data_IF_541273971674
#
_entry.id   IF_541273971674
#
_cell.length_a   1.000
_cell.length_b   1.000
_cell.length_c   1.000
_cell.angle_alpha   90.00
_cell.angle_beta   90.00
_cell.angle_gamma   90.00
#
_symmetry.space_group_name_H-M   'P 1'
#
loop_
_entity.id
_entity.type
_entity.pdbx_description
1 polymer ?
#
# COMPACT_ATOMS: atom_id res chain seq x y z
N UNK A 1 0.33 -45.01 -15.87
CA UNK A 1 -0.12 -43.75 -15.03
C UNK A 1 -0.18 -42.94 -16.36
N UNK A 2 -1.84 -42.12 -16.63
CA UNK A 2 -2.14 -41.48 -17.22
C UNK A 2 -1.22 -39.90 -17.55
N UNK A 3 -1.02 -40.17 -18.89
CA UNK A 3 0.31 -38.75 -18.93
C UNK A 3 -0.53 -37.21 -19.01
N UNK A 4 0.05 -36.64 -17.41
CA UNK A 4 -0.71 -35.49 -16.84
C UNK A 4 -0.75 -34.77 -17.95
N UNK A 5 -1.96 -33.85 -18.11
CA UNK A 5 -2.28 -32.67 -19.17
C UNK A 5 -1.71 -31.81 -18.39
N UNK A 6 -0.02 -31.28 -18.73
CA UNK A 6 0.62 -30.11 -18.33
C UNK A 6 -0.29 -28.86 -18.82
N UNK A 7 -1.16 -27.68 -18.13
CA UNK A 7 -2.24 -27.02 -18.31
C UNK A 7 -1.20 -25.78 -17.94
N UNK A 8 -1.47 -25.15 -19.18
CA UNK A 8 -0.93 -23.32 -18.70
C UNK A 8 -1.44 -22.94 -17.93
N UNK A 9 -0.76 -22.01 -17.26
CA UNK A 9 -1.55 -20.94 -16.32
C UNK A 9 -2.57 -19.78 -17.34
N UNK A 10 -2.54 -19.82 -18.36
CA UNK A 10 -3.70 -19.29 -19.10
C UNK A 10 -5.15 -20.07 -19.27
N UNK A 11 -5.28 -21.21 -19.44
CA UNK A 11 -6.29 -22.23 -19.59
C UNK A 11 -6.77 -23.05 -18.32
N UNK A 12 -6.62 -22.06 -16.89
CA UNK A 12 -7.27 -22.95 -15.53
C UNK A 12 -8.67 -23.14 -16.12
N UNK A 13 -8.78 -24.60 -15.82
CA UNK A 13 -10.58 -24.61 -15.09
C UNK A 13 -11.40 -23.60 -14.69
N UNK A 14 -12.66 -23.62 -14.39
CA UNK A 14 -13.33 -23.03 -13.75
C UNK A 14 -13.94 -23.67 -12.67
N UNK A 15 -14.38 -25.09 -13.07
CA UNK A 15 -15.41 -25.72 -12.37
C UNK A 15 -14.52 -27.65 -12.11
N UNK A 16 -13.13 -27.75 -12.46
CA UNK A 16 -12.76 -28.79 -12.01
C UNK A 16 -11.73 -28.11 -10.95
N UNK A 17 -11.63 -29.00 -10.20
CA UNK A 17 -10.15 -29.11 -9.77
C UNK A 17 -9.29 -29.08 -9.93
N UNK A 18 -7.47 -28.23 -9.92
CA UNK A 18 -6.57 -28.38 -10.31
C UNK A 18 -5.86 -28.14 -9.14
N UNK A 19 -4.21 -28.58 -9.36
CA UNK A 19 -3.24 -28.26 -8.47
C UNK A 19 -2.14 -27.35 -9.23
N UNK A 20 -1.76 -26.81 -8.47
CA UNK A 20 -0.56 -25.26 -8.59
C UNK A 20 0.39 -26.67 -7.66
N UNK A 21 1.85 -27.08 -8.29
CA UNK A 21 2.71 -27.78 -7.90
C UNK A 21 3.54 -26.71 -7.77
N UNK A 22 4.90 -27.44 -6.91
CA UNK A 22 6.14 -26.84 -6.91
C UNK A 22 6.33 -25.54 -6.72
N UNK A 23 5.52 -24.79 -5.84
CA UNK A 23 5.53 -23.52 -5.59
C UNK A 23 6.09 -23.23 -4.29
N UNK A 24 6.72 -21.91 -3.85
CA UNK A 24 7.43 -21.29 -2.92
C UNK A 24 6.54 -19.95 -2.68
N UNK A 25 6.13 -19.78 -1.30
CA UNK A 25 5.30 -19.05 -0.21
C UNK A 25 6.17 -18.31 0.21
N UNK A 26 6.21 -17.23 0.77
CA UNK A 26 6.54 -16.21 2.12
C UNK A 26 5.79 -17.02 3.29
N UNK A 27 6.41 -17.23 4.10
CA UNK A 27 6.09 -18.19 5.21
C UNK A 27 5.21 -17.12 5.65
N UNK A 28 5.21 -15.80 6.32
CA UNK A 28 4.81 -15.24 7.01
C UNK A 28 3.37 -14.87 6.15
N UNK A 29 2.75 -15.12 4.69
CA UNK A 29 1.65 -14.77 4.47
C UNK A 29 0.51 -16.15 4.08
N UNK A 30 1.24 -17.70 4.58
CA UNK A 30 0.74 -18.75 5.31
C UNK A 30 -0.39 -18.31 6.46
N UNK A 31 -1.03 -18.84 6.07
CA UNK A 31 -2.14 -18.41 7.84
C UNK A 31 -2.71 -20.02 8.02
N UNK A 32 -2.12 -20.33 9.54
CA UNK A 32 -2.76 -21.33 10.28
C UNK A 32 -1.89 -22.57 9.76
N UNK A 33 -0.59 -22.31 9.35
CA UNK A 33 0.26 -23.44 8.98
C UNK A 33 1.62 -22.61 9.32
N UNK A 34 2.36 -24.01 9.84
CA UNK A 34 3.68 -23.89 9.70
C UNK A 34 4.37 -24.94 9.18
N UNK A 35 5.24 -24.36 7.68
CA UNK A 35 6.17 -25.30 6.73
C UNK A 35 7.67 -25.47 6.79
N UNK A 36 7.69 -26.51 6.26
CA UNK A 36 9.50 -26.42 6.19
C UNK A 36 9.85 -25.39 5.61
N UNK A 37 11.11 -24.74 5.79
CA UNK A 37 11.38 -23.49 5.21
C UNK A 37 12.18 -24.29 4.15
N UNK A 38 12.20 -23.39 2.74
CA UNK A 38 13.39 -24.45 1.50
C UNK A 38 14.27 -22.80 1.10
N UNK A 39 14.56 -21.97 2.23
CA UNK A 39 15.37 -20.62 2.26
C UNK A 39 14.65 -19.11 2.29
N UNK A 40 15.52 -18.67 3.42
CA UNK A 40 15.16 -16.94 3.18
C UNK A 40 13.37 -16.83 3.37
N UNK A 41 12.92 -17.04 4.68
CA UNK A 41 11.55 -17.45 5.00
C UNK A 41 10.85 -17.62 3.43
N UNK A 42 11.27 -18.77 2.80
CA UNK A 42 10.29 -18.69 1.65
C UNK A 42 9.90 -20.51 2.03
N UNK A 43 8.77 -21.30 1.77
CA UNK A 43 8.55 -22.74 2.12
C UNK A 43 8.12 -23.33 1.16
N UNK A 44 7.96 -24.58 0.84
CA UNK A 44 7.85 -25.13 -0.50
C UNK A 44 6.59 -26.08 -0.24
N UNK A 45 5.45 -25.54 -1.21
CA UNK A 45 4.58 -26.20 -1.32
C UNK A 45 3.64 -26.61 -2.21
N UNK A 46 2.80 -27.33 -2.57
CA UNK A 46 1.36 -27.76 -3.68
C UNK A 46 0.05 -27.01 -3.34
N UNK A 47 -0.66 -26.59 -4.38
CA UNK A 47 -1.94 -26.27 -3.37
C UNK A 47 -3.26 -27.06 -4.79
N UNK A 48 -3.88 -27.21 -4.24
CA UNK A 48 -5.10 -28.11 -4.67
C UNK A 48 -6.45 -26.93 -4.30
N UNK A 49 -6.82 -26.06 -5.91
CA UNK A 49 -7.44 -24.93 -6.07
C UNK A 49 -9.43 -26.05 -6.51
N UNK A 50 -10.14 -25.67 -6.06
CA UNK A 50 -11.59 -26.16 -6.64
C UNK A 50 -12.75 -24.71 -6.50
N UNK A 51 -13.14 -24.41 -7.17
CA UNK A 51 -14.14 -23.57 -7.75
C UNK A 51 -14.03 -21.87 -6.77
N UNK A 52 -12.36 -21.89 -7.04
CA UNK A 52 -11.78 -20.53 -6.87
C UNK A 52 -11.24 -20.47 -5.58
N UNK A 53 -11.34 -21.46 -4.77
CA UNK A 53 -10.93 -21.50 -3.38
C UNK A 53 -10.13 -22.82 -3.01
N UNK A 54 -8.83 -22.61 -2.20
CA UNK A 54 -7.66 -23.29 -2.14
C UNK A 54 -8.14 -24.30 -1.05
N UNK A 55 -8.28 -25.45 -1.24
CA UNK A 55 -8.96 -26.49 -0.55
C UNK A 55 -7.95 -27.15 0.33
N UNK A 56 -6.77 -27.08 -0.01
CA UNK A 56 -5.37 -28.25 0.63
C UNK A 56 -4.42 -27.38 -0.13
N UNK A 57 -3.74 -27.42 1.53
CA UNK A 57 -1.79 -27.22 1.28
C UNK A 57 -1.15 -28.40 1.39
N UNK A 58 -0.39 -28.70 1.03
CA UNK A 58 0.48 -29.79 1.22
C UNK A 58 1.92 -29.38 1.20
N UNK A 59 2.94 -29.93 1.98
CA UNK A 59 4.29 -29.91 1.45
C UNK A 59 4.72 -30.27 -0.53
N UNK A 60 5.72 -29.06 -0.75
CA UNK A 60 5.96 -29.64 -2.17
C UNK A 60 6.41 -31.35 -2.20
N UNK A 61 5.86 -32.36 -3.17
CA UNK A 61 5.82 -33.18 -4.21
C UNK A 61 5.09 -34.00 -2.57
N UNK A 62 4.31 -33.68 -1.77
CA UNK A 62 3.52 -33.94 -1.33
C UNK A 62 2.12 -34.20 -1.12
N UNK A 63 1.76 -33.21 -1.80
CA UNK A 63 0.42 -32.84 -2.74
C UNK A 63 -0.25 -34.21 -3.06
N UNK A 64 -1.71 -33.99 -2.80
CA UNK A 64 -2.71 -34.75 -3.90
C UNK A 64 -2.39 -34.73 -5.75
N UNK A 65 -2.15 -35.36 -6.28
CA UNK A 65 -1.76 -35.16 -8.09
C UNK A 65 -3.45 -35.41 -8.61
N UNK A 66 -3.82 -34.29 -9.28
CA UNK A 66 -5.17 -34.41 -9.21
C UNK A 66 -4.41 -34.78 -11.01
N UNK A 67 -6.22 -34.74 -11.85
CA UNK A 67 -5.87 -35.41 -13.08
C UNK A 67 -5.33 -33.78 -14.35
N UNK A 68 -5.53 -32.74 -13.64
CA UNK A 68 -5.59 -31.53 -14.25
C UNK A 68 -4.16 -30.77 -12.90
N UNK A 69 -3.07 -30.20 -13.36
CA UNK A 69 -2.02 -30.30 -12.48
C UNK A 69 -0.88 -29.25 -13.49
N UNK A 70 -0.56 -27.84 -12.46
CA UNK A 70 0.72 -27.45 -13.13
C UNK A 70 1.61 -27.02 -12.87
N UNK A 71 2.73 -27.85 -12.74
CA UNK A 71 4.31 -27.82 -11.93
C UNK A 71 4.77 -25.80 -12.28
N UNK A 72 4.95 -25.22 -11.19
CA UNK A 72 5.47 -23.82 -11.54
C UNK A 72 6.70 -23.50 -11.24
N UNK A 73 7.32 -24.90 -11.40
CA UNK A 73 9.09 -24.91 -11.31
C UNK A 73 9.46 -23.85 -9.92
N UNK A 74 8.91 -24.15 -8.89
CA UNK A 74 9.50 -23.50 -7.87
C UNK A 74 9.10 -21.78 -8.18
N UNK A 75 8.60 -21.33 -8.54
CA UNK A 75 7.87 -19.94 -8.78
C UNK A 75 7.49 -19.55 -7.31
N UNK A 76 7.85 -18.07 -6.92
CA UNK A 76 7.36 -17.15 -5.99
C UNK A 76 5.72 -17.11 -6.38
N UNK A 77 5.09 -17.04 -5.83
CA UNK A 77 3.60 -16.91 -5.40
C UNK A 77 3.44 -15.84 -4.12
N UNK A 78 2.60 -14.78 -4.40
CA UNK A 78 1.80 -13.87 -3.47
C UNK A 78 0.86 -14.04 -3.12
N UNK A 79 -0.32 -14.12 -2.21
CA UNK A 79 -1.70 -13.33 -2.33
C UNK A 79 -1.38 -12.06 -2.88
N UNK A 80 -2.62 -11.58 -3.50
CA UNK A 80 -2.65 -11.20 -4.39
C UNK A 80 -2.61 -9.46 -3.09
N UNK A 81 -1.48 -8.83 -3.34
CA UNK A 81 -0.87 -7.67 -2.43
C UNK A 81 -2.22 -6.70 -2.00
N UNK A 82 -1.64 -6.15 -1.11
CA UNK A 82 -2.40 -4.44 -0.60
C UNK A 82 -1.54 -3.35 -0.72
N UNK A 83 -2.55 -2.14 -1.00
CA UNK A 83 -1.48 -0.90 -0.80
C UNK A 83 -2.50 0.42 -0.04
N UNK A 84 -1.68 -0.10 1.02
CA UNK A 84 -2.57 0.76 2.42
C UNK A 84 -2.44 1.81 2.20
N UNK A 85 -1.51 2.57 1.31
CA UNK A 85 -1.39 4.49 1.50
C UNK A 85 -1.67 5.15 -0.01
N UNK A 86 -2.02 5.29 -0.49
CA UNK A 86 -1.80 5.98 -1.75
C UNK A 86 -3.28 7.31 -1.72
N UNK A 87 -2.96 8.36 -2.86
CA UNK A 87 -3.34 9.70 -3.59
C UNK A 87 -4.04 9.33 -4.43
N UNK A 88 -5.24 8.55 -5.16
CA UNK A 88 -5.70 8.62 -6.22
C UNK A 88 -6.22 9.84 -6.89
N UNK A 89 -7.01 10.49 -6.16
CA UNK A 89 -7.63 11.83 -6.33
C UNK A 89 -6.45 13.06 -7.25
N UNK A 90 -5.54 12.63 -6.53
CA UNK A 90 -4.10 13.59 -7.41
C UNK A 90 -4.07 13.25 -8.21
N UNK A 91 -3.70 11.51 -8.57
CA UNK A 91 -3.38 11.00 -9.36
C UNK A 91 -3.53 11.02 -10.30
N UNK A 92 -2.65 10.76 -12.02
CA UNK A 92 -2.64 11.01 -13.27
C UNK A 92 -2.33 12.43 -13.70
N UNK A 93 -1.97 13.05 -13.27
CA UNK A 93 -2.27 14.69 -13.06
C UNK A 93 -0.32 15.66 -13.89
N UNK A 94 0.37 14.43 -13.63
CA UNK A 94 1.54 14.97 -13.78
C UNK A 94 2.12 15.61 -15.40
N UNK A 95 1.52 15.34 -16.27
CA UNK A 95 1.50 15.80 -17.79
C UNK A 95 1.24 17.04 -17.69
N UNK A 96 0.08 17.55 -17.06
CA UNK A 96 -0.50 18.80 -17.30
C UNK A 96 -0.45 19.78 -16.17
N UNK A 97 0.81 19.47 -14.69
CA UNK A 97 0.76 19.68 -13.76
C UNK A 97 1.81 19.46 -13.32
N UNK A 98 3.34 19.46 -13.60
CA UNK A 98 4.38 19.40 -13.36
C UNK A 98 5.00 19.90 -12.30
N UNK A 99 5.38 19.39 -11.18
CA UNK A 99 6.24 20.16 -10.22
C UNK A 99 7.60 20.24 -10.58
N UNK A 100 8.15 21.34 -11.55
CA UNK A 100 9.30 21.18 -12.19
C UNK A 100 10.63 21.55 -11.22
N UNK A 101 10.57 21.77 -9.93
CA UNK A 101 11.64 22.11 -8.79
C UNK A 101 11.58 20.79 -8.06
N UNK A 102 10.83 20.13 -8.38
CA UNK A 102 10.69 18.40 -7.32
C UNK A 102 11.03 18.45 -6.07
N UNK A 103 10.66 20.12 -5.80
CA UNK A 103 10.78 20.11 -3.92
C UNK A 103 9.10 19.79 -3.29
N UNK A 104 8.98 19.26 -2.23
CA UNK A 104 8.15 19.39 -1.38
C UNK A 104 7.16 20.51 -1.38
N UNK A 105 7.80 21.66 -1.19
CA UNK A 105 7.15 22.62 -1.14
C UNK A 105 6.33 23.22 -2.60
N UNK A 106 6.91 22.73 -3.87
CA UNK A 106 6.64 23.00 -4.84
C UNK A 106 5.41 22.07 -5.20
N UNK A 107 5.53 20.94 -4.92
CA UNK A 107 4.62 19.60 -4.48
C UNK A 107 3.33 20.21 -4.52
N UNK A 108 3.49 21.04 -3.27
CA UNK A 108 2.19 21.48 -2.33
C UNK A 108 1.60 22.86 -3.23
N UNK A 109 2.62 23.44 -3.60
CA UNK A 109 2.20 24.66 -4.50
C UNK A 109 1.46 23.93 -6.00
N UNK A 110 1.75 23.09 -6.45
CA UNK A 110 1.18 22.64 -7.80
C UNK A 110 -0.05 21.40 -7.85
N UNK A 111 -0.11 21.00 -6.43
CA UNK A 111 -1.17 20.28 -5.90
C UNK A 111 -2.43 21.27 -6.12
N UNK A 112 -2.34 22.19 -5.11
CA UNK A 112 -3.13 23.30 -4.67
C UNK A 112 -3.56 24.41 -5.84
N UNK A 113 -2.90 24.32 -6.77
CA UNK A 113 -3.54 24.66 -8.03
C UNK A 113 -3.67 23.65 -9.13
N UNK A 114 -3.66 23.06 -9.20
CA UNK A 114 -4.55 21.69 -9.84
C UNK A 114 -5.98 21.42 -9.40
N UNK A 115 -5.82 21.36 -7.80
CA UNK A 115 -7.41 21.06 -7.09
C UNK A 115 -8.05 22.12 -7.38
N UNK A 116 -7.66 23.36 -7.49
CA UNK A 116 -8.63 24.60 -7.60
C UNK A 116 -9.13 24.46 -9.75
N UNK A 117 -8.54 23.90 -10.09
CA UNK A 117 -9.35 23.83 -12.13
C UNK A 117 -10.25 23.20 -11.98
N UNK A 118 -11.23 23.51 -12.64
CA UNK A 118 -12.35 22.81 -13.16
C UNK A 118 -12.26 21.34 -13.54
N UNK A 119 -11.44 21.27 -14.47
CA UNK A 119 -11.03 19.98 -14.69
C UNK A 119 -10.78 18.65 -13.82
N UNK A 120 -10.25 19.25 -12.82
CA UNK A 120 -10.13 18.48 -11.28
C UNK A 120 -10.93 17.24 -11.35
N UNK A 121 -12.22 17.91 -11.11
CA UNK A 121 -13.53 17.23 -10.59
C UNK A 121 -14.30 16.37 -11.88
N UNK A 122 -13.96 17.33 -13.09
CA UNK A 122 -14.45 16.59 -14.46
C UNK A 122 -14.15 14.97 -14.89
N UNK A 123 -12.89 15.42 -14.54
CA UNK A 123 -11.93 14.26 -14.87
C UNK A 123 -11.65 13.26 -14.18
N UNK A 124 -11.74 13.64 -12.74
CA UNK A 124 -11.42 12.48 -11.46
C UNK A 124 -12.02 10.78 -11.61
N UNK A 125 -12.83 10.93 -11.61
CA UNK A 125 -13.35 9.36 -12.01
C UNK A 125 -13.02 8.26 -12.99
N UNK A 126 -12.48 9.33 -13.97
CA UNK A 126 -11.06 8.97 -15.26
C UNK A 126 -10.02 8.61 -14.92
N UNK A 127 -9.40 9.45 -14.44
CA UNK A 127 -7.75 9.24 -13.71
C UNK A 127 -8.16 8.07 -12.38
N UNK A 128 -8.40 8.18 -11.93
CA UNK A 128 -8.69 7.01 -10.53
C UNK A 128 -9.34 5.65 -11.28
N UNK A 129 -9.93 5.89 -12.13
CA UNK A 129 -10.30 4.56 -12.86
C UNK A 129 -8.96 4.08 -13.56
N UNK A 130 -8.58 4.59 -14.23
CA UNK A 130 -7.27 4.44 -15.13
C UNK A 130 -6.08 3.60 -13.88
N UNK A 131 -6.34 4.40 -12.97
CA UNK A 131 -5.02 4.05 -11.33
C UNK A 131 -5.19 2.55 -11.06
N UNK A 132 -7.01 2.72 -11.17
CA UNK A 132 -7.66 1.17 -10.35
C UNK A 132 -7.09 -0.26 -11.34
N UNK A 133 -7.05 0.28 -12.10
CA UNK A 133 -7.19 -0.97 -13.81
C UNK A 133 -5.46 -1.22 -13.77
N UNK A 134 -4.84 -0.18 -13.86
CA UNK A 134 -3.40 -0.88 -13.40
C UNK A 134 -2.82 -1.31 -12.02
N UNK A 135 -3.61 -1.30 -11.11
CA UNK A 135 -3.11 -2.19 -9.48
C UNK A 135 -4.17 -3.21 -10.04
N UNK A 136 -4.95 -3.24 -10.58
CA UNK A 136 -6.04 -4.25 -10.60
C UNK A 136 -5.05 -5.68 -11.61
N UNK A 137 -4.51 -4.86 -13.09
CA UNK A 137 -3.62 -6.01 -13.48
C UNK A 137 -2.32 -6.12 -13.00
N UNK A 138 -1.62 -5.43 -12.34
CA UNK A 138 -0.75 -6.18 -11.51
C UNK A 138 -0.69 -7.14 -9.88
N UNK A 139 -2.22 -6.75 -9.94
CA UNK A 139 -2.86 -7.84 -8.99
C UNK A 139 -2.72 -7.38 -7.52
N UNK A 140 -2.98 -6.34 -7.38
CA UNK A 140 -3.15 -5.45 -5.92
C UNK A 140 -4.70 -5.59 -6.13
N UNK A 141 -5.13 -6.12 -4.28
CA UNK A 141 -6.45 -6.57 -3.81
C UNK A 141 -7.27 -5.50 -3.42
N UNK A 142 -6.73 -4.39 -2.29
CA UNK A 142 -7.24 -3.48 -1.97
C UNK A 142 -6.20 -2.41 -1.86
N UNK A 143 -7.16 -1.50 -2.39
CA UNK A 143 -5.88 0.42 -2.25
C UNK A 143 -6.51 0.66 -0.84
N UNK A 144 -6.21 1.65 0.20
CA UNK A 144 -6.47 3.00 0.43
C UNK A 144 -6.35 4.25 -0.81
N UNK A 145 -7.27 5.23 -0.86
CA UNK A 145 -6.54 6.45 -0.89
C UNK A 145 -6.85 7.56 -0.11
N UNK A 146 -6.63 7.91 0.43
CA UNK A 146 -6.30 8.95 1.15
C UNK A 146 -7.27 10.43 -0.17
N UNK A 147 -8.35 10.96 0.79
CA UNK A 147 -9.09 12.06 0.20
C UNK A 147 -8.90 13.48 0.53
N UNK A 148 -8.57 14.46 -0.25
CA UNK A 148 -7.89 15.61 0.26
C UNK A 148 -9.17 16.14 0.51
N UNK A 149 -9.18 16.80 1.49
CA UNK A 149 -9.89 17.64 2.22
C UNK A 149 -10.42 19.28 1.97
N UNK A 150 -10.07 19.26 1.05
CA UNK A 150 -10.14 20.92 0.42
C UNK A 150 -12.05 21.05 0.46
N UNK A 151 -11.89 22.31 1.15
CA UNK A 151 -13.38 22.80 1.05
C UNK A 151 -14.07 22.97 0.45
N UNK A 152 -13.28 23.18 -0.94
CA UNK A 152 -14.40 23.77 -1.92
C UNK A 152 -14.85 22.17 -2.49
N UNK A 153 -14.09 21.01 -2.66
CA UNK A 153 -13.85 20.07 -3.64
C UNK A 153 -14.58 18.70 -3.04
N UNK A 154 -14.29 18.49 -1.52
CA UNK A 154 -14.15 17.03 -0.96
C UNK A 154 -15.55 16.87 -1.05
N UNK A 155 -16.59 17.00 -1.02
CA UNK A 155 -17.84 16.04 -1.07
C UNK A 155 -18.24 15.77 -2.50
N UNK A 156 -17.91 16.81 -3.81
CA UNK A 156 -18.01 16.15 -4.98
C UNK A 156 -17.21 15.24 -5.21
N UNK A 157 -15.79 15.00 -4.70
CA UNK A 157 -14.35 14.43 -4.99
C UNK A 157 -15.29 12.69 -4.28
N UNK A 158 -15.09 12.81 -2.79
CA UNK A 158 -15.30 11.99 -1.99
C UNK A 158 -16.92 10.83 -2.58
N UNK A 159 -17.84 11.81 -2.59
CA UNK A 159 -19.03 11.07 -3.79
C UNK A 159 -18.71 10.43 -4.66
N UNK A 160 -18.41 11.09 -5.89
CA UNK A 160 -17.41 10.27 -6.95
C UNK A 160 -16.33 9.03 -6.37
N UNK A 161 -15.52 9.12 -5.79
CA UNK A 161 -14.68 8.11 -5.27
C UNK A 161 -15.51 6.96 -4.78
N UNK A 162 -16.54 7.44 -4.07
CA UNK A 162 -17.05 6.33 -2.88
C UNK A 162 -18.37 5.37 -4.47
N UNK A 163 -18.76 6.37 -5.27
CA UNK A 163 -19.33 5.80 -6.62
C UNK A 163 -18.26 4.18 -7.32
N UNK A 164 -17.14 4.86 -7.73
CA UNK A 164 -16.04 4.28 -7.85
C UNK A 164 -15.86 3.01 -6.91
N UNK A 165 -15.55 3.46 -5.62
CA UNK A 165 -15.69 2.25 -5.05
C UNK A 165 -16.89 1.13 -4.80
N UNK A 166 -17.75 1.39 -4.79
CA UNK A 166 -18.81 0.95 -5.21
C UNK A 166 -18.96 -0.45 -6.42
N UNK A 167 -18.49 0.06 -7.79
CA UNK A 167 -18.47 -0.61 -8.39
C UNK A 167 -17.23 -1.29 -9.07
N UNK A 168 -16.01 -1.20 -8.28
CA UNK A 168 -14.89 -1.72 -8.15
C UNK A 168 -14.77 -2.85 -7.23
N UNK A 169 -15.69 -3.13 -5.79
CA UNK A 169 -15.43 -3.75 -4.64
C UNK A 169 -16.35 -5.00 -5.07
N UNK A 170 -15.99 -5.51 -6.50
CA UNK A 170 -16.02 -6.56 -6.50
C UNK A 170 -14.78 -7.53 -7.02
N UNK A 171 -14.12 -6.94 -7.47
CA UNK A 171 -12.77 -6.77 -7.98
C UNK A 171 -11.53 -6.20 -7.45
N UNK A 172 -11.41 -5.37 -6.72
CA UNK A 172 -10.51 -4.66 -5.98
C UNK A 172 -11.00 -3.51 -5.24
N UNK A 173 -10.52 -4.21 -3.72
CA UNK A 173 -11.58 -2.87 -2.66
C UNK A 173 -10.73 -1.50 -2.93
N UNK A 174 -11.81 -0.43 -2.75
CA UNK A 174 -11.25 1.10 -2.15
C UNK A 174 -11.72 1.61 -1.28
N UNK A 175 -11.02 1.78 -0.16
CA UNK A 175 -10.73 2.47 0.80
C UNK A 175 -10.76 3.51 0.95
N UNK A 176 -11.77 4.55 1.56
CA UNK A 176 -11.50 6.02 1.18
C UNK A 176 -10.99 6.46 2.53
N UNK A 177 -10.08 7.44 2.89
CA UNK A 177 -9.77 7.99 3.19
C UNK A 177 -9.68 9.30 3.56
N UNK A 178 -10.61 10.24 4.02
CA UNK A 178 -10.66 11.73 4.21
C UNK A 178 -9.64 12.05 5.06
N UNK A 179 -8.70 13.24 4.44
CA UNK A 179 -7.62 13.96 4.38
C UNK A 179 -7.40 15.04 5.40
N UNK A 180 -7.55 15.34 6.64
CA UNK A 180 -7.67 16.77 6.99
C UNK A 180 -6.49 16.96 6.94
N UNK A 181 -5.89 18.34 6.92
CA UNK A 181 -4.78 19.26 7.76
C UNK A 181 -5.27 19.33 9.43
N UNK A 182 -4.03 19.17 10.22
CA UNK A 182 -3.84 19.11 11.65
C UNK A 182 -4.48 20.78 12.02
N UNK A 183 -4.43 21.69 11.69
CA UNK A 183 -4.82 23.16 11.51
C UNK A 183 -6.06 23.00 11.36
N UNK A 184 -6.71 22.47 10.58
CA UNK A 184 -8.35 22.67 10.41
C UNK A 184 -8.70 22.65 11.49
N UNK A 185 -10.27 23.77 11.80
CA UNK A 185 -11.30 23.94 12.79
C UNK A 185 -12.11 22.41 13.11
N UNK A 186 -12.33 22.98 14.07
CA UNK A 186 -13.41 20.95 14.73
C UNK A 186 -14.43 20.74 13.67
N UNK A 187 -15.47 22.01 13.20
CA UNK A 187 -16.30 21.77 12.66
C UNK A 187 -16.32 20.65 11.00
N UNK A 188 -14.71 21.56 10.69
CA UNK A 188 -14.63 20.55 9.60
C UNK A 188 -13.84 19.68 9.74
N UNK A 189 -13.13 19.41 10.62
CA UNK A 189 -12.54 17.97 11.12
C UNK A 189 -13.86 17.09 11.41
N UNK A 190 -14.93 17.22 11.32
CA UNK A 190 -15.86 16.89 12.50
C UNK A 190 -16.93 16.47 10.81
N UNK A 191 -16.84 17.05 9.97
CA UNK A 191 -17.28 16.83 8.89
C UNK A 191 -16.63 15.30 7.72
N UNK A 192 -15.22 16.15 7.94
CA UNK A 192 -14.21 14.95 7.40
C UNK A 192 -14.75 13.58 8.35
N UNK A 193 -14.90 13.40 9.46
CA UNK A 193 -14.93 12.14 10.07
C UNK A 193 -16.24 11.62 9.86
N UNK A 194 -17.57 12.77 9.62
CA UNK A 194 -19.03 11.98 9.17
C UNK A 194 -18.88 11.11 8.00
N UNK A 195 -17.86 11.78 6.68
CA UNK A 195 -17.00 11.00 5.64
C UNK A 195 -16.82 9.65 6.05
N UNK A 196 -15.53 9.52 7.14
CA UNK A 196 -14.81 8.79 7.75
C UNK A 196 -15.76 7.40 7.76
N UNK A 197 -16.84 7.82 8.70
CA UNK A 197 -17.82 6.82 9.01
C UNK A 197 -18.58 6.16 8.06
N UNK A 198 -18.85 6.89 6.59
CA UNK A 198 -19.52 6.16 5.88
C UNK A 198 -19.19 4.70 5.16
N UNK A 199 -19.51 3.95 4.39
CA UNK A 199 -19.26 3.00 4.14
C UNK A 199 -17.53 3.10 2.52
N UNK A 200 -17.16 2.14 2.57
CA UNK A 200 -15.74 2.26 2.18
C UNK A 200 -14.85 2.87 2.79
N UNK A 201 -15.10 3.47 3.56
CA UNK A 201 -14.06 3.99 4.77
C UNK A 201 -13.37 3.61 5.99
N UNK A 202 -13.71 4.02 7.14
CA UNK A 202 -13.66 3.37 8.75
C UNK A 202 -12.38 4.01 9.35
N UNK A 203 -12.07 5.44 8.45
CA UNK A 203 -10.46 5.70 8.54
C UNK A 203 -10.67 7.25 8.29
N UNK A 204 -9.74 8.04 9.77
CA UNK A 204 -9.58 9.25 9.26
C UNK A 204 -7.87 9.35 9.59
N UNK A 205 -7.82 10.87 8.11
CA UNK A 205 -6.38 10.79 8.33
C UNK A 205 -6.11 12.35 8.34
N UNK A 206 -5.18 12.53 9.07
CA UNK A 206 -4.68 13.95 8.81
C UNK A 206 -3.11 14.36 8.61
N UNK A 207 -2.95 15.42 7.99
CA UNK A 207 -1.91 15.92 8.00
C UNK A 207 -1.14 16.04 9.13
N UNK A 208 0.04 16.04 9.72
CA UNK A 208 0.79 16.35 11.32
C UNK A 208 1.84 16.85 11.38
N UNK A 209 2.45 18.44 11.45
CA UNK A 209 3.24 18.94 11.38
C UNK A 209 3.28 20.37 12.88
N UNK A 210 4.56 20.11 12.95
CA UNK A 210 4.76 21.39 14.14
C UNK A 210 3.94 22.08 13.71
N UNK A 211 2.65 22.58 15.12
CA UNK A 211 2.00 23.83 15.27
C UNK A 211 1.55 23.75 16.83
N UNK A 212 1.82 25.64 17.18
CA UNK A 212 1.59 25.75 18.56
C UNK A 212 0.58 24.64 19.34
N UNK A 213 -0.49 24.61 18.89
CA UNK A 213 -1.08 23.82 19.82
C UNK A 213 -1.66 22.33 19.09
N UNK A 214 -0.44 22.03 18.49
CA UNK A 214 -0.95 20.31 18.04
C UNK A 214 -1.09 19.55 19.02
N UNK A 215 -0.90 19.20 20.62
CA UNK A 215 -1.52 18.34 21.22
C UNK A 215 -2.77 18.48 21.19
N UNK A 216 -3.38 19.56 21.47
CA UNK A 216 -4.73 20.01 21.19
C UNK A 216 -5.69 19.54 20.37
N UNK A 217 -4.83 19.48 18.91
CA UNK A 217 -5.40 19.44 17.73
C UNK A 217 -5.69 17.62 17.35
N UNK A 218 -4.36 17.16 18.37
CA UNK A 218 -4.41 15.66 17.70
C UNK A 218 -5.87 15.34 18.86
N UNK A 219 -5.54 15.75 20.02
CA UNK A 219 -6.83 15.64 21.00
C UNK A 219 -8.28 15.89 20.26
N UNK A 220 -8.86 16.45 19.66
CA UNK A 220 -10.21 16.88 18.66
C UNK A 220 -9.91 15.59 18.07
N UNK A 221 -8.77 15.29 17.07
CA UNK A 221 -8.79 14.00 15.78
C UNK A 221 -9.50 12.83 16.87
N UNK A 222 -8.40 12.32 17.82
CA UNK A 222 -8.74 11.33 18.58
C UNK A 222 -10.25 11.08 18.94
N UNK A 223 -10.44 12.05 19.77
CA UNK A 223 -12.16 12.47 20.41
C UNK A 223 -13.10 12.13 19.36
N UNK A 224 -12.92 12.41 18.46
CA UNK A 224 -13.83 12.50 16.52
C UNK A 224 -13.79 11.17 16.17
N UNK A 225 -12.65 10.46 16.16
CA UNK A 225 -12.56 9.22 15.77
C UNK A 225 -13.01 8.13 17.02
N UNK A 226 -12.79 8.01 18.35
CA UNK A 226 -13.27 7.93 19.43
C UNK A 226 -14.65 7.69 19.17
N UNK A 227 -15.03 8.83 19.30
CA UNK A 227 -16.82 8.93 19.00
C UNK A 227 -17.44 7.98 17.70
N UNK A 228 -16.98 7.43 16.67
CA UNK A 228 -17.20 7.35 15.55
C UNK A 228 -16.63 5.63 14.83
N UNK A 229 -15.66 5.31 16.35
CA UNK A 229 -15.09 3.91 16.06
C UNK A 229 -14.21 3.77 15.08
N UNK A 230 -13.54 4.85 14.54
CA UNK A 230 -12.65 5.17 13.44
C UNK A 230 -11.09 4.85 13.54
N UNK A 231 -10.66 3.59 12.66
CA UNK A 231 -9.03 3.95 12.90
C UNK A 231 -8.69 5.34 12.42
N UNK A 232 -7.53 5.85 12.72
CA UNK A 232 -6.81 6.97 12.09
C UNK A 232 -5.27 6.29 11.33
N UNK A 233 -5.26 7.36 10.42
CA UNK A 233 -3.89 7.21 9.28
C UNK A 233 -3.47 8.76 9.28
N UNK A 234 -2.49 8.61 9.47
CA UNK A 234 -1.06 10.13 9.78
C UNK A 234 -0.28 10.16 8.46
N UNK A 235 0.11 10.97 8.30
CA UNK A 235 1.43 11.79 7.55
C UNK A 235 1.86 12.49 8.56
N UNK A 236 3.25 12.58 8.84
CA UNK A 236 3.91 12.75 10.14
C UNK A 236 5.91 12.53 9.91
N UNK A 237 6.25 14.03 10.29
CA UNK A 237 7.75 14.10 9.83
C UNK A 237 8.22 13.86 8.77
N UNK A 238 7.33 13.83 7.87
CA UNK A 238 7.59 14.22 5.78
C UNK A 238 8.27 15.24 5.74
N UNK A 239 9.79 15.42 6.27
CA UNK A 239 10.47 16.64 6.18
C UNK A 239 11.92 16.15 6.25
N UNK A 240 12.88 16.65 6.17
CA UNK A 240 14.59 16.19 6.98
C UNK A 240 15.12 17.22 7.35
N UNK A 241 13.76 17.32 8.76
CA UNK A 241 14.43 18.77 10.10
C UNK A 241 14.67 17.60 11.39
N UNK A 242 15.73 17.67 12.04
CA UNK A 242 15.70 16.83 13.13
C UNK A 242 14.75 16.89 13.93
N UNK A 243 14.74 18.28 14.50
CA UNK A 243 13.52 18.54 15.49
C UNK A 243 12.27 18.78 15.01
N UNK A 244 11.73 18.29 13.99
CA UNK A 244 10.78 17.12 13.68
C UNK A 244 10.01 16.72 15.02
N UNK A 245 8.84 16.19 15.50
CA UNK A 245 8.67 15.30 16.18
C UNK A 245 7.20 15.15 16.08
N UNK A 246 6.58 15.46 15.41
CA UNK A 246 5.31 15.33 15.16
C UNK A 246 4.69 13.46 15.45
N UNK A 247 5.38 12.67 15.26
CA UNK A 247 5.69 11.12 15.77
C UNK A 247 5.50 10.55 16.74
N UNK A 248 6.60 11.19 17.55
CA UNK A 248 6.22 11.50 19.39
C UNK A 248 5.04 12.17 19.80
N UNK A 249 4.30 13.04 19.23
CA UNK A 249 3.34 13.82 19.77
C UNK A 249 2.24 13.29 19.41
N UNK A 250 2.22 12.08 18.52
CA UNK A 250 0.88 11.16 18.22
C UNK A 250 1.04 10.31 18.97
N UNK A 251 2.29 9.65 19.12
CA UNK A 251 2.10 8.51 20.11
C UNK A 251 2.00 9.16 21.17
N UNK A 252 2.16 10.36 21.95
CA UNK A 252 1.47 10.54 23.09
C UNK A 252 0.14 10.89 23.19
N UNK A 253 -0.28 11.13 22.03
CA UNK A 253 -1.91 11.52 22.04
C UNK A 253 -2.91 10.25 22.06
N UNK A 254 -2.14 9.21 21.64
CA UNK A 254 -2.61 7.77 21.22
C UNK A 254 -2.79 7.27 23.16
N UNK A 255 -1.65 7.37 23.82
CA UNK A 255 -1.46 7.06 24.85
C UNK A 255 -2.53 8.20 26.28
N UNK A 256 -2.37 9.26 26.06
CA UNK A 256 -3.35 10.29 26.46
C UNK A 256 -4.42 10.13 26.46
N UNK A 257 -4.92 10.00 25.27
CA UNK A 257 -6.63 9.55 24.87
C UNK A 257 -7.31 8.31 25.14
N UNK A 258 -6.17 7.23 25.87
CA UNK A 258 -6.67 5.66 25.84
C UNK A 258 -7.21 5.17 24.47
N UNK A 259 -6.40 5.48 23.37
CA UNK A 259 -7.00 5.55 21.83
C UNK A 259 -7.11 4.01 21.73
N UNK A 260 -8.37 3.18 21.35
CA UNK A 260 -7.93 2.12 21.30
C UNK A 260 -7.92 1.38 19.75
N UNK A 261 -8.45 2.24 18.78
CA UNK A 261 -8.62 1.86 17.12
C UNK A 261 -7.06 1.51 17.01
N UNK A 262 -7.32 0.84 15.66
CA UNK A 262 -5.98 1.09 14.79
C UNK A 262 -5.23 2.90 14.35
N UNK A 263 -3.50 2.63 14.52
CA UNK A 263 -3.32 3.66 14.28
C UNK A 263 -2.24 4.01 13.38
N UNK A 264 -1.93 4.39 12.25
CA UNK A 264 -0.94 4.03 10.93
C UNK A 264 -0.41 5.34 10.72
N UNK A 265 1.19 5.09 10.64
CA UNK A 265 1.76 6.92 10.49
C UNK A 265 2.88 6.73 9.51
N UNK A 266 2.15 7.17 8.32
CA UNK A 266 3.22 7.59 7.42
C UNK A 266 4.09 8.32 7.39
N UNK A 267 5.35 8.22 6.57
CA UNK A 267 6.51 9.28 6.19
C UNK A 267 7.66 8.84 6.99
N UNK A 268 7.37 9.65 7.79
CA UNK A 268 8.48 9.65 9.19
C UNK A 268 9.77 9.59 9.08
N UNK A 269 10.05 10.93 7.99
CA UNK A 269 11.26 10.65 6.98
C UNK A 269 12.41 11.25 8.11
N UNK A 270 11.69 12.51 9.18
CA UNK A 270 12.83 13.40 10.11
C UNK A 270 13.56 12.49 10.81
N UNK A 271 13.08 10.88 11.14
CA UNK A 271 13.78 10.17 12.18
C UNK A 271 15.18 9.98 11.03
N UNK A 272 15.27 9.55 10.19
CA UNK A 272 16.55 9.46 9.08
C UNK A 272 17.72 10.50 9.20
N UNK A 273 17.69 11.46 9.96
CA UNK A 273 18.49 12.59 10.31
C UNK A 273 18.89 13.27 11.76
N UNK A 274 17.91 12.62 12.59
CA UNK A 274 17.80 12.97 13.97
C UNK A 274 19.13 11.96 14.71
N UNK A 275 19.36 12.57 15.97
CA UNK A 275 20.37 11.66 16.68
C UNK A 275 19.71 10.40 17.64
N UNK A 276 20.39 8.94 17.16
CA UNK A 276 19.96 7.81 17.51
C UNK A 276 19.62 7.55 18.71
N UNK A 277 19.43 8.29 19.82
CA UNK A 277 19.10 8.36 20.91
C UNK A 277 17.41 8.58 21.11
N UNK A 278 17.33 9.59 20.00
CA UNK A 278 16.15 10.84 19.61
C UNK A 278 15.39 9.84 19.27
N UNK A 279 15.63 9.03 17.88
CA UNK A 279 15.04 7.84 17.16
C UNK A 279 14.38 6.45 18.45
N UNK A 280 15.54 6.64 18.96
CA UNK A 280 15.57 5.45 19.85
C UNK A 280 13.90 5.88 20.92
N UNK A 281 14.32 6.90 21.25
CA UNK A 281 12.92 6.90 22.47
C UNK A 281 11.73 7.11 21.64
N UNK A 282 11.06 7.98 20.44
CA UNK A 282 10.45 7.79 19.63
C UNK A 282 9.73 6.75 19.36
N UNK A 283 10.51 5.57 18.84
CA UNK A 283 10.45 4.31 18.59
C UNK A 283 9.77 3.42 19.49
N UNK A 284 10.46 3.78 21.15
CA UNK A 284 10.15 3.04 22.40
C UNK A 284 8.78 3.41 22.45
N UNK A 285 8.53 4.60 22.56
CA UNK A 285 6.57 5.25 22.43
C UNK A 285 6.22 5.04 21.32
N UNK A 286 6.22 5.07 20.23
CA UNK A 286 5.50 4.38 19.18
C UNK A 286 5.25 2.46 19.22
N UNK A 287 6.01 1.84 19.98
CA UNK A 287 5.69 0.46 20.10
C UNK A 287 5.22 0.33 21.54
N UNK A 288 4.93 1.69 22.53
CA UNK A 288 3.91 1.34 23.47
C UNK A 288 2.59 1.76 23.35
N UNK A 289 2.69 2.77 22.19
CA UNK A 289 1.34 2.88 21.85
C UNK A 289 0.57 2.18 20.74
N UNK A 290 1.16 0.84 20.69
CA UNK A 290 0.87 0.21 19.69
C UNK A 290 0.63 0.51 17.68
N UNK A 291 1.21 1.75 17.51
CA UNK A 291 1.59 2.19 16.48
C UNK A 291 1.70 1.80 15.52
N UNK A 292 1.54 1.63 13.99
CA UNK A 292 2.21 0.89 12.52
C UNK A 292 2.85 2.36 12.23
N UNK A 293 3.82 1.63 11.57
CA UNK A 293 4.47 2.71 10.18
C UNK A 293 4.34 2.16 8.82
N UNK A 294 3.97 2.88 7.85
CA UNK A 294 3.70 3.03 7.03
C UNK A 294 5.39 3.81 5.96
N UNK A 295 6.04 2.61 6.08
CA UNK A 295 7.05 3.54 4.96
C UNK A 295 6.27 3.77 3.35
N UNK A 296 7.15 5.03 2.26
CA UNK A 296 6.88 5.13 1.44
C UNK A 296 8.02 5.64 0.39
N UNK A 297 8.90 4.54 0.57
CA UNK A 297 10.40 4.96 -0.13
C UNK A 297 10.40 5.85 -1.50
N UNK A 298 9.43 5.13 -2.24
CA UNK A 298 9.67 5.88 -3.66
C UNK A 298 9.19 7.11 -3.83
N UNK A 299 8.16 7.71 -3.26
CA UNK A 299 7.87 9.05 -3.08
C UNK A 299 8.81 10.05 -1.84
N UNK A 300 9.03 9.30 -1.08
CA UNK A 300 10.29 10.37 -0.16
C UNK A 300 11.44 10.13 -0.62
N UNK A 301 11.96 9.36 -1.06
CA UNK A 301 13.22 9.40 -2.10
C UNK A 301 13.24 10.49 -3.39
N UNK A 302 12.56 10.42 -4.03
CA UNK A 302 11.85 11.69 -5.03
C UNK A 302 11.95 13.18 -4.52
N UNK A 303 11.48 13.41 -3.50
CA UNK A 303 11.01 14.41 -2.98
C UNK A 303 12.42 15.07 -2.03
N UNK A 304 12.89 14.08 -0.94
CA UNK A 304 13.64 14.37 0.03
C UNK A 304 15.48 15.00 -0.27
N UNK A 305 15.92 15.73 0.49
CA UNK A 305 17.60 16.46 0.21
C UNK A 305 17.30 16.42 -1.57
N UNK A 306 16.00 17.02 -2.20
CA UNK A 306 16.30 17.37 -3.53
C UNK A 306 16.84 18.93 -3.91
N UNK A 307 18.18 19.39 -4.47
CA UNK A 307 18.26 20.52 -4.99
C UNK A 307 18.95 20.78 -6.31
N UNK A 308 18.46 21.37 -6.77
CA UNK A 308 18.91 21.60 -8.23
C UNK A 308 21.04 21.47 -8.61
N UNK A 309 21.41 20.39 -9.48
CA UNK A 309 22.64 20.58 -9.61
C UNK A 309 23.33 19.96 -8.42
N UNK A 310 22.81 19.17 -7.46
CA UNK A 310 23.57 18.16 -6.35
C UNK A 310 23.07 17.30 -6.16
N UNK A 311 22.98 15.85 -5.80
CA UNK A 311 23.17 14.46 -5.26
C UNK A 311 22.60 15.02 -4.19
N UNK A 312 21.62 14.04 -4.20
CA UNK A 312 20.64 13.79 -2.75
C UNK A 312 21.46 12.54 -2.06
N UNK A 313 22.12 13.33 -0.50
CA UNK A 313 22.41 12.73 0.97
C UNK A 313 21.57 11.83 1.50
N UNK A 314 20.13 12.44 1.90
CA UNK A 314 19.39 11.76 2.71
C UNK A 314 18.25 11.81 1.93
N UNK A 315 17.80 10.82 1.78
CA UNK A 315 16.80 10.30 0.62
C UNK A 315 15.24 9.69 1.53
N UNK A 316 15.40 10.51 3.09
CA UNK A 316 13.95 10.69 3.88
C UNK A 316 13.63 9.10 3.95
N UNK A 317 14.03 7.74 4.13
CA UNK A 317 13.64 6.95 4.51
C UNK A 317 13.23 6.34 5.76
N UNK A 318 12.74 6.28 6.39
CA UNK A 318 12.35 5.46 7.52
C UNK A 318 12.98 4.70 7.96
N UNK A 319 13.62 4.48 9.61
CA UNK A 319 14.46 3.51 9.87
C UNK A 319 13.13 2.34 10.41
N UNK A 320 13.07 1.38 9.37
CA UNK A 320 12.26 0.51 9.98
C UNK A 320 12.90 -0.69 10.02
N UNK A 321 14.21 -1.02 10.36
CA UNK A 321 14.74 -2.01 11.02
C UNK A 321 14.99 -1.55 12.44
N UNK A 322 15.03 -0.64 13.53
CA UNK A 322 14.97 -0.21 14.05
C UNK A 322 13.75 -0.05 14.90
N UNK A 323 12.78 0.25 13.94
CA UNK A 323 11.22 0.38 14.35
C UNK A 323 11.15 -1.55 14.21
N UNK A 324 11.15 -2.36 13.35
CA UNK A 324 10.70 -3.75 13.42
C UNK A 324 11.87 -4.05 14.81
N UNK A 325 12.22 -3.98 15.48
CA UNK A 325 13.31 -4.13 16.18
C UNK A 325 12.93 -4.51 17.51
N UNK A 326 11.92 -3.53 17.46
CA UNK A 326 11.22 -2.47 18.90
C UNK A 326 9.47 -3.98 18.53
N UNK A 327 9.40 -4.20 17.27
CA UNK A 327 7.86 -5.00 17.52
C UNK A 327 6.83 -4.08 16.59
N UNK A 328 7.30 -2.87 16.18
CA UNK A 328 6.45 -1.96 15.38
C UNK A 328 6.25 -2.82 14.20
N UNK A 329 5.01 -3.14 13.49
CA UNK A 329 4.39 -3.35 12.28
C UNK A 329 5.21 -2.32 11.59
N UNK A 330 5.23 -2.83 10.17
CA UNK A 330 5.89 -1.89 8.86
C UNK A 330 5.25 -2.12 8.13
N UNK A 331 4.26 -1.26 7.08
CA UNK A 331 4.08 -1.62 5.44
C UNK A 331 4.84 -0.70 4.74
N UNK A 332 4.29 -1.03 3.83
CA UNK A 332 5.13 -0.54 2.54
C UNK A 332 3.92 -0.17 2.03
N UNK A 333 4.13 1.39 0.96
CA UNK A 333 2.93 1.72 -0.23
C UNK A 333 3.51 2.61 -1.28
N UNK A 334 2.43 2.73 -1.74
CA UNK A 334 3.18 3.34 -3.40
C UNK A 334 2.64 5.07 -3.23
N UNK A 335 1.87 5.38 -2.17
CA UNK A 335 1.91 6.23 -2.15
C UNK A 335 1.14 7.67 -3.24
N UNK A 336 1.93 8.57 -3.81
CA UNK A 336 1.74 9.26 -4.59
C UNK A 336 2.12 8.19 -6.38
N UNK A 337 1.01 9.13 -7.29
CA UNK A 337 1.64 8.16 -8.31
C UNK A 337 0.68 9.51 -9.75
N UNK A 338 2.23 9.47 -10.48
CA UNK A 338 2.09 10.35 -11.47
C UNK A 338 1.45 12.20 -11.61
N UNK A 339 1.65 12.47 -10.11
CA UNK A 339 1.36 13.84 -9.83
C UNK A 339 2.81 14.62 -9.09
N UNK A 340 1.80 15.73 -8.62
CA UNK A 340 3.30 16.74 -8.06
C UNK A 340 4.26 16.23 -6.83
N UNK A 341 3.56 15.79 -5.84
CA UNK A 341 4.63 14.75 -5.21
C UNK A 341 5.57 13.33 -5.72
N UNK A 342 5.15 12.78 -6.82
CA UNK A 342 5.75 11.73 -7.51
C UNK A 342 5.58 11.52 -8.73
N UNK A 343 6.61 12.42 -9.65
CA UNK A 343 6.23 11.90 -11.42
C UNK A 343 6.01 10.36 -11.95
N UNK A 344 6.23 9.47 -10.98
CA UNK A 344 6.57 8.08 -11.77
C UNK A 344 5.91 7.48 -11.11
N UNK A 345 5.75 6.24 -11.33
CA UNK A 345 4.93 4.84 -10.37
C UNK A 345 3.54 4.78 -11.37
N UNK A 346 3.34 3.65 -11.42
CA UNK A 346 1.85 3.24 -11.82
C UNK A 346 0.89 1.70 -10.50
N UNK A 347 1.56 1.94 -9.50
CA UNK A 347 0.98 1.67 -8.42
C UNK A 347 1.25 -0.39 -8.64
N UNK A 348 1.97 -0.65 -9.04
CA UNK A 348 2.94 -2.15 -8.66
C UNK A 348 3.66 -2.48 -7.61
N UNK A 349 2.68 -3.42 -6.50
CA UNK A 349 3.70 -3.34 -5.24
C UNK A 349 4.79 -4.37 -6.00
N UNK A 350 4.87 -5.02 -6.58
CA UNK A 350 5.92 -5.85 -6.73
C UNK A 350 7.39 -5.16 -7.10
N UNK A 351 7.32 -3.76 -7.93
CA UNK A 351 7.91 -3.27 -8.26
C UNK A 351 8.46 -2.19 -6.86
N UNK A 352 7.41 -1.44 -6.20
CA UNK A 352 7.68 -0.56 -5.39
C UNK A 352 8.49 -1.70 -3.70
N UNK A 353 8.16 -3.07 -3.78
CA UNK A 353 8.80 -4.00 -3.22
C UNK A 353 10.14 -4.39 -3.27
N UNK A 354 10.70 -4.72 -4.64
CA UNK A 354 12.38 -4.66 -4.93
C UNK A 354 13.03 -3.16 -4.90
N UNK A 355 12.53 -2.19 -5.35
CA UNK A 355 12.93 -1.25 -5.03
C UNK A 355 13.03 -0.92 -3.25
N UNK A 356 11.99 -1.50 -2.44
CA UNK A 356 12.66 -1.09 -0.94
C UNK A 356 13.51 -2.01 -0.53
N UNK A 357 13.68 -2.77 -0.96
CA UNK A 357 14.81 -4.13 -0.35
C UNK A 357 16.18 -3.63 -1.06
N UNK A 358 16.22 -2.88 -1.92
CA UNK A 358 17.35 -2.46 -2.92
C UNK A 358 17.87 -0.78 -1.70
N UNK A 359 17.05 0.18 -1.28
CA UNK A 359 16.69 1.37 -0.87
C UNK A 359 17.01 0.91 0.49
N UNK A 360 16.43 0.45 1.05
CA UNK A 360 16.10 0.14 2.87
C UNK A 360 17.63 -1.18 3.06
N UNK A 361 17.54 -2.07 2.43
CA UNK A 361 18.22 -3.22 3.03
C UNK A 361 17.37 -4.23 3.52
N UNK A 362 16.17 -4.18 2.89
CA UNK A 362 15.55 -5.44 3.70
C UNK A 362 15.65 -7.10 2.74
N UNK A 363 17.08 -7.29 3.11
CA UNK A 363 17.76 -8.30 2.96
C UNK A 363 18.59 -9.11 3.49
N UNK A 364 19.03 -10.38 3.45
CA UNK A 364 20.01 -10.78 4.28
C UNK A 364 19.81 -10.76 5.55
N UNK A 365 18.57 -11.56 6.31
CA UNK A 365 17.20 -12.10 5.15
C UNK A 365 16.24 -11.28 4.82
N UNK A 366 15.22 -11.63 3.48
CA UNK A 366 14.53 -10.96 3.37
C UNK A 366 12.95 -10.94 4.03
N UNK A 367 12.95 -12.78 3.80
CA UNK A 367 12.21 -13.08 5.16
C UNK A 367 10.67 -12.89 5.71
N UNK A 368 10.46 -12.13 6.52
CA UNK A 368 9.05 -11.59 6.78
C UNK A 368 9.00 -10.29 6.00
N UNK A 369 9.82 -9.59 5.34
CA UNK A 369 9.27 -8.18 4.90
C UNK A 369 8.08 -8.65 3.94
N UNK A 370 7.82 -9.74 2.89
CA UNK A 370 6.59 -9.73 2.31
C UNK A 370 5.54 -8.82 2.76
N UNK A 371 5.28 -9.43 4.19
CA UNK A 371 3.82 -8.96 5.45
C UNK A 371 3.66 -7.36 4.72
N UNK A 372 4.43 -6.60 4.70
CA UNK A 372 4.60 -5.13 4.53
C UNK A 372 3.85 -4.70 3.14
N UNK A 373 3.56 -5.61 2.49
CA UNK A 373 2.85 -5.46 1.01
C UNK A 373 1.59 -6.43 0.87
N UNK A 374 1.29 -7.08 2.59
CA UNK A 374 0.19 -8.51 2.05
C UNK A 374 -0.59 -7.99 3.57
N UNK A 375 0.16 -9.06 4.88
CA UNK A 375 -0.79 -9.11 5.77
C UNK A 375 -0.64 -8.17 6.81
N UNK A 376 0.41 -7.26 6.96
CA UNK A 376 0.62 -6.10 7.64
C UNK A 376 -0.17 -5.15 7.00
N UNK A 377 -0.42 -5.06 5.47
CA UNK A 377 -0.95 -3.73 5.36
C UNK A 377 -2.50 -4.02 5.27
N UNK A 378 -2.73 -5.24 4.52
CA UNK A 378 -4.14 -5.50 5.21
C UNK A 378 -4.62 -5.52 6.64
N UNK A 379 -3.83 -5.60 7.43
CA UNK A 379 -3.89 -5.58 9.04
C UNK A 379 -4.52 -3.98 9.14
N UNK A 380 -3.97 -3.30 8.33
CA UNK A 380 -4.20 -1.75 8.65
C UNK A 380 -5.37 -1.20 8.18
N UNK A 381 -5.66 -1.85 7.05
CA UNK A 381 -6.93 -1.77 6.36
C UNK A 381 -8.39 -2.43 7.13
N UNK A 382 -7.98 -3.26 8.41
CA UNK A 382 -9.17 -3.78 8.55
C UNK A 382 -9.22 -4.73 7.72
N UNK A 383 -8.60 -5.52 6.85
CA UNK A 383 -8.76 -6.46 6.56
C UNK A 383 -8.12 -7.82 6.42
N UNK A 384 -8.09 -7.98 7.63
CA UNK A 384 -7.12 -8.83 7.85
C UNK A 384 -6.98 -10.31 7.36
N UNK A 385 -8.05 -10.62 6.45
CA UNK A 385 -8.52 -11.66 6.02
C UNK A 385 -7.81 -11.55 4.31
N UNK A 386 -7.57 -10.56 4.04
CA UNK A 386 -6.45 -10.08 2.71
C UNK A 386 -5.28 -10.47 2.85
N UNK A 387 -4.47 -10.25 1.85
CA UNK A 387 -2.92 -10.67 1.80
C UNK A 387 -2.45 -11.70 2.52
N UNK A 388 -3.89 -13.05 2.92
CA UNK A 388 -3.07 -14.25 3.34
C UNK A 388 -3.51 -15.06 2.55
N UNK A 389 -2.19 -16.55 2.40
CA UNK A 389 -2.68 -17.71 1.81
C UNK A 389 -3.28 -18.62 2.60
N UNK A 390 -5.05 -19.21 2.65
CA UNK A 390 -5.05 -20.16 3.85
C UNK A 390 -6.41 -21.52 3.23
N UNK A 391 -6.37 -22.19 3.89
CA UNK A 391 -7.82 -23.07 3.46
C UNK A 391 -8.72 -22.88 3.64
N UNK A 392 -9.80 -23.05 2.11
CA UNK A 392 -10.57 -22.57 2.15
C UNK A 392 -10.60 -20.55 2.00
N UNK A 393 -9.69 -20.29 1.63
CA UNK A 393 -9.34 -18.90 1.22
C UNK A 393 -9.69 -19.02 -0.14
N UNK A 394 -10.12 -17.74 -0.89
CA UNK A 394 -10.00 -17.03 -2.05
C UNK A 394 -8.54 -17.44 -3.15
N UNK A 395 -8.40 -17.91 -3.69
CA UNK A 395 -6.98 -18.56 -5.12
C UNK A 395 -6.95 -17.35 -5.36
N UNK A 396 -6.81 -15.94 -4.89
CA UNK A 396 -6.24 -14.48 -5.08
C UNK A 396 -4.57 -14.83 -5.25
N UNK A 397 -3.88 -14.49 -6.14
CA UNK A 397 -2.69 -15.05 -6.12
C UNK A 397 -1.74 -14.80 -7.26
N UNK A 398 -0.84 -13.86 -6.88
CA UNK A 398 0.49 -13.36 -7.83
C UNK A 398 1.41 -14.46 -8.27
N UNK A 399 1.71 -14.52 -9.27
CA UNK A 399 2.72 -15.68 -9.25
C UNK A 399 3.73 -15.10 -10.07
N UNK A 400 4.85 -15.56 -9.89
CA UNK A 400 6.25 -14.82 -10.32
C UNK A 400 7.24 -15.60 -11.04
N UNK A 401 8.02 -15.59 -12.32
CA UNK A 401 8.62 -16.63 -12.61
C UNK A 401 9.98 -16.80 -11.80
N UNK A 402 10.18 -15.79 -10.85
CA UNK A 402 11.55 -16.11 -9.65
C UNK A 402 11.06 -16.98 -8.64
N UNK A 403 12.29 -17.77 -9.04
CA UNK A 403 12.51 -18.73 -7.38
C UNK A 403 13.49 -18.50 -6.26
N UNK A 404 13.66 -17.32 -6.10
CA UNK A 404 13.85 -17.06 -5.20
C UNK A 404 14.24 -15.39 -4.95
N UNK A 405 14.75 -14.72 -3.79
CA UNK A 405 14.61 -13.19 -3.91
C UNK A 405 15.57 -12.81 -4.79
N UNK A 406 16.54 -13.16 -4.82
CA UNK A 406 17.83 -12.47 -5.56
C UNK A 406 17.38 -12.50 -7.37
N UNK A 407 16.29 -13.23 -7.65
CA UNK A 407 15.78 -13.51 -8.83
C UNK A 407 14.57 -12.65 -9.33
N UNK A 408 14.09 -12.63 -7.87
CA UNK A 408 12.85 -11.50 -7.89
C UNK A 408 13.30 -10.13 -7.77
N UNK A 409 14.47 -9.89 -7.39
CA UNK A 409 15.02 -8.30 -7.16
C UNK A 409 15.73 -8.58 -8.32
N UNK A 410 16.73 -9.01 -8.65
CA UNK A 410 17.25 -8.66 -10.19
C UNK A 410 16.73 -8.39 -11.24
N UNK A 411 15.35 -8.45 -11.36
CA UNK A 411 14.86 -8.33 -12.91
C UNK A 411 12.89 -7.80 -12.42
N UNK A 412 12.36 -6.86 -13.26
CA UNK A 412 11.32 -6.26 -13.25
C UNK A 412 10.63 -7.59 -13.19
N UNK A 413 9.11 -7.69 -12.68
CA UNK A 413 8.57 -8.69 -12.51
C UNK A 413 7.21 -8.64 -12.98
N UNK A 414 7.52 -7.91 -14.55
CA UNK A 414 6.29 -7.34 -15.86
C UNK A 414 5.73 -9.31 -16.09
N UNK A 415 6.10 -10.23 -16.29
CA UNK A 415 5.83 -11.24 -16.50
C UNK A 415 5.03 -12.19 -15.76
N UNK A 416 4.45 -10.91 -14.70
CA UNK A 416 3.56 -12.38 -13.51
C UNK A 416 2.17 -12.96 -14.38
N UNK A 417 1.63 -13.50 -13.96
CA UNK A 417 -0.39 -14.04 -13.81
C UNK A 417 -0.25 -13.75 -12.81
N UNK A 418 -1.42 -13.20 -13.14
CA UNK A 418 -2.37 -13.30 -11.74
C UNK A 418 -3.76 -14.18 -11.75
N UNK A 419 -4.05 -14.58 -10.40
CA UNK A 419 -5.17 -15.40 -10.48
C UNK A 419 -6.36 -14.60 -9.77
N UNK A 420 -7.77 -14.81 -9.95
CA UNK A 420 -8.54 -14.08 -9.07
C UNK A 420 -9.77 -15.45 -8.90
N UNK A 421 -9.84 -15.69 -7.57
CA UNK A 421 -10.83 -16.81 -7.18
C UNK A 421 -10.14 -17.85 -8.82
N UNK A 422 -8.83 -18.05 -8.03
CA UNK A 422 -8.34 -19.35 -9.11
C UNK A 422 -8.36 -19.14 -11.13
N UNK A 423 -8.89 -17.94 -11.29
CA UNK A 423 -8.76 -18.12 -12.65
C UNK A 423 -7.79 -16.70 -12.99
N UNK A 424 -7.22 -16.84 -14.35
CA UNK A 424 -5.88 -15.62 -14.71
C UNK A 424 -7.30 -14.59 -15.29
N UNK A 425 -6.25 -13.39 -14.89
CA UNK A 425 -7.19 -11.76 -15.29
C UNK A 425 -6.08 -11.72 -16.11
N UNK A 426 -6.61 -10.68 -17.07
CA UNK A 426 -5.71 -9.99 -17.85
C UNK A 426 -4.63 -9.39 -17.35
N UNK A 427 -3.60 -9.09 -17.32
CA UNK A 427 -2.24 -8.97 -16.78
C UNK A 427 -1.48 -7.28 -17.50
N UNK A 428 -2.46 -6.74 -18.94
CA UNK A 428 -2.01 -6.18 -19.29
C UNK A 428 -2.68 -4.33 -18.64
N UNK A 429 -1.46 -3.89 -18.34
CA UNK A 429 -2.15 -2.54 -18.04
C UNK A 429 -2.62 -1.61 -18.88
N UNK A 430 -3.35 -0.43 -18.31
CA UNK A 430 -4.23 0.56 -19.40
C UNK A 430 -2.93 1.13 -20.20
N UNK A 431 -3.02 1.60 -21.37
CA UNK A 431 -2.56 2.57 -22.16
C UNK A 431 -2.36 3.81 -21.86
N UNK A 432 -1.47 4.54 -21.61
CA UNK A 432 -1.26 5.73 -21.17
C UNK A 432 -1.74 6.78 -22.27
N UNK A 433 -1.72 6.54 -23.32
CA UNK A 433 -2.87 7.42 -24.28
C UNK A 433 -4.47 7.56 -24.43
N UNK A 434 -4.47 6.85 -23.14
CA UNK A 434 -5.86 6.88 -22.51
C UNK A 434 -6.63 8.20 -21.55
N UNK A 435 -5.32 8.44 -21.52
CA UNK A 435 -4.92 9.86 -20.60
C UNK A 435 -4.96 11.26 -21.34
N UNK A 436 -4.45 11.12 -22.22
CA UNK A 436 -3.84 12.23 -23.79
C UNK A 436 -4.99 13.41 -23.63
N UNK A 437 -6.59 12.71 -23.39
CA UNK A 437 -7.92 13.65 -23.70
C UNK A 437 -7.30 14.50 -21.81
N UNK A 438 -7.06 14.41 -21.34
CA UNK A 438 -6.76 15.33 -19.87
C UNK A 438 -5.95 16.31 -20.08
N UNK A 439 -5.54 16.73 -21.03
CA UNK A 439 -4.72 18.51 -21.18
C UNK A 439 -3.67 17.78 -22.31
N UNK A 440 -3.26 18.76 -22.23
CA UNK A 440 -1.94 19.06 -23.45
C UNK A 440 -0.86 19.07 -22.18
N UNK A 441 0.01 18.40 -23.05
CA UNK A 441 1.31 17.91 -22.68
C UNK A 441 2.34 19.58 -22.92
N UNK A 442 2.23 19.92 -21.60
CA UNK A 442 3.30 21.61 -21.68
C UNK A 442 4.66 20.35 -21.41
N UNK A 443 5.39 20.15 -22.36
CA UNK A 443 7.05 19.69 -22.36
C UNK A 443 7.81 21.36 -21.56
#
# INVERSE_FOLDING_TARGET
>A
MPASKHLSLRNLPADTPYSLRNLRLPQVTVSGLKLPQVGDGLVGVDLVIDRGEIKQFAPADRGETLALDVDLAQAIVWPCPIDCHTHLDKGQVWPRSPNTDGTFNGAGTQASAESARPAYLEDLSQRVNFSLRAAYAYGTRAVRSHVDGNRQNFDRSFNQLEALADNWASRLMLQLCPFADIADDRDWLSHLAEHAARPFSGVLSSFVYDIPNLDAQLDVVMDLANQRGLALDFHADENLNPESHCLRAIARAVKRNRFEGSVLVGHCCALSVQAPDDVARTLDLVAEAGIGIVALPLCNAYLMDRHSGKTPRSRGVAPVHEARSRGIDIALASDNTRDAYYAYGDLDLAELFRDAIRMMQLDHPVGDWPASVTTTAAKFMGYAELGSIRENGPADLVIFESRNWSEFVARPQSNRTVLRAGRPIDTTPPDFSELDCLGEFSI
#
